data_IF_084724612402
#
_entry.id   IF_084724612402
#
_cell.length_a   1.000
_cell.length_b   1.000
_cell.length_c   1.000
_cell.angle_alpha   90.00
_cell.angle_beta   90.00
_cell.angle_gamma   90.00
#
_symmetry.space_group_name_H-M   'P 1'
#
loop_
_entity.id
_entity.type
_entity.pdbx_description
1 polymer ?
#
# COMPACT_ATOMS: atom_id res chain seq x y z
N UNK A 1 28.68 39.16 -65.46
CA UNK A 1 27.40 38.98 -65.80
C UNK A 1 26.75 37.68 -66.06
N UNK A 2 26.10 37.52 -65.11
CA UNK A 2 25.60 36.08 -64.78
C UNK A 2 25.69 35.47 -63.91
N UNK A 3 25.41 35.87 -62.44
CA UNK A 3 24.99 35.00 -60.94
C UNK A 3 24.41 33.81 -61.14
N UNK A 4 24.33 32.86 -60.88
CA UNK A 4 23.96 31.50 -60.98
C UNK A 4 23.43 31.02 -59.39
N UNK A 5 22.18 31.47 -58.99
CA UNK A 5 21.61 31.41 -57.90
C UNK A 5 21.31 30.21 -57.78
N UNK A 6 21.64 28.78 -56.83
CA UNK A 6 20.77 27.95 -57.03
C UNK A 6 20.09 27.88 -55.44
N UNK A 7 19.12 27.36 -55.76
CA UNK A 7 18.18 27.35 -54.83
C UNK A 7 18.23 26.35 -53.98
N UNK A 8 19.26 25.78 -53.07
CA UNK A 8 19.16 24.27 -52.14
C UNK A 8 17.63 24.36 -51.28
N UNK A 9 16.88 23.58 -52.22
CA UNK A 9 15.69 23.07 -51.09
C UNK A 9 15.58 21.96 -50.32
N UNK A 10 16.41 22.23 -48.89
CA UNK A 10 15.97 21.25 -48.21
C UNK A 10 15.08 20.67 -47.43
N UNK A 11 14.28 19.38 -47.81
CA UNK A 11 13.32 19.08 -47.86
C UNK A 11 13.57 18.43 -46.36
N UNK A 12 13.04 19.17 -45.43
CA UNK A 12 13.08 18.70 -43.73
C UNK A 12 12.10 17.20 -44.10
N UNK A 13 12.40 16.37 -43.68
CA UNK A 13 11.25 15.38 -43.76
C UNK A 13 11.64 14.88 -42.37
N UNK A 14 10.26 15.59 -41.49
CA UNK A 14 9.80 15.43 -40.27
C UNK A 14 9.75 13.92 -40.09
N UNK A 15 10.24 13.05 -39.93
CA UNK A 15 9.54 11.62 -39.74
C UNK A 15 8.58 11.99 -38.02
N UNK A 16 7.06 12.49 -38.82
CA UNK A 16 6.43 11.93 -37.61
C UNK A 16 6.10 10.57 -37.72
N UNK A 17 7.11 9.83 -36.52
CA UNK A 17 6.52 8.53 -36.11
C UNK A 17 5.24 8.74 -35.37
N UNK A 18 4.15 8.22 -35.73
CA UNK A 18 2.71 7.98 -35.18
C UNK A 18 2.97 6.98 -33.78
N UNK A 19 3.07 7.97 -32.71
CA UNK A 19 2.90 7.64 -31.61
C UNK A 19 1.35 6.86 -31.66
N UNK A 20 1.20 5.65 -32.26
CA UNK A 20 -0.37 5.16 -31.88
C UNK A 20 -0.22 4.86 -30.79
N UNK A 21 -0.87 5.79 -30.07
CA UNK A 21 -1.11 5.59 -28.49
C UNK A 21 -2.63 4.78 -29.36
N UNK A 22 -2.54 3.75 -28.65
CA UNK A 22 -3.89 3.22 -28.42
C UNK A 22 -5.09 3.89 -27.32
N UNK A 23 -5.66 4.83 -28.02
CA UNK A 23 -6.06 5.49 -27.25
C UNK A 23 -7.53 4.25 -26.96
N UNK A 24 -7.24 3.68 -25.83
CA UNK A 24 -8.84 2.58 -25.47
C UNK A 24 -9.83 3.80 -25.56
N UNK A 25 -11.18 2.78 -25.78
CA UNK A 25 -12.10 4.14 -25.83
C UNK A 25 -12.86 4.68 -24.41
N UNK A 26 -12.56 4.09 -23.19
CA UNK A 26 -12.18 4.60 -22.08
C UNK A 26 -11.16 6.09 -21.80
N UNK A 27 -10.21 6.29 -22.38
CA UNK A 27 -9.51 7.97 -22.54
C UNK A 27 -10.27 8.94 -22.72
N UNK A 28 -11.14 8.54 -24.11
CA UNK A 28 -11.68 9.60 -25.37
C UNK A 28 -12.48 9.89 -24.52
N UNK A 29 -13.75 9.43 -23.46
CA UNK A 29 -14.52 9.70 -22.07
C UNK A 29 -14.10 10.32 -20.80
N UNK A 30 -13.40 9.56 -20.63
CA UNK A 30 -12.56 9.64 -19.63
C UNK A 30 -11.74 11.04 -19.17
N UNK A 31 -11.33 11.74 -20.07
CA UNK A 31 -10.49 12.89 -20.30
C UNK A 31 -11.52 13.97 -20.01
N UNK A 32 -12.95 13.88 -20.35
CA UNK A 32 -14.30 14.71 -20.14
C UNK A 32 -14.40 14.36 -18.55
N UNK A 33 -14.73 13.52 -18.20
CA UNK A 33 -15.87 12.74 -16.84
C UNK A 33 -14.59 12.81 -15.48
N UNK A 34 -13.30 12.19 -15.80
CA UNK A 34 -12.26 12.03 -14.81
C UNK A 34 -10.94 12.64 -15.17
N UNK A 35 -10.53 13.88 -15.79
CA UNK A 35 -9.41 14.28 -16.33
C UNK A 35 -8.74 14.37 -15.48
N UNK A 36 -8.49 14.47 -14.26
CA UNK A 36 -7.21 13.69 -13.20
C UNK A 36 -7.11 12.41 -13.08
N UNK A 37 -7.63 11.73 -13.20
CA UNK A 37 -7.44 10.03 -13.18
C UNK A 37 -6.48 9.95 -14.56
N UNK A 38 -6.84 10.41 -15.99
CA UNK A 38 -6.35 10.11 -16.97
C UNK A 38 -5.21 10.76 -17.07
N UNK A 39 -4.56 12.10 -16.32
CA UNK A 39 -3.83 12.62 -16.34
C UNK A 39 -2.67 11.81 -15.65
N UNK A 40 -3.07 11.32 -14.26
CA UNK A 40 -2.22 11.13 -13.55
C UNK A 40 -2.11 9.01 -13.73
N UNK A 41 -2.74 8.75 -14.93
CA UNK A 41 -2.38 7.63 -15.50
C UNK A 41 -1.47 7.88 -16.46
N UNK A 42 -1.61 8.58 -17.32
CA UNK A 42 -0.54 9.11 -18.51
C UNK A 42 0.58 9.13 -17.82
N UNK A 43 0.84 10.54 -16.50
CA UNK A 43 2.13 10.09 -16.11
C UNK A 43 3.00 9.33 -15.20
N UNK A 44 2.02 8.10 -15.35
CA UNK A 44 2.18 6.98 -14.32
C UNK A 44 3.43 5.84 -15.63
N UNK A 45 4.54 5.06 -15.21
CA UNK A 45 4.57 4.10 -15.37
C UNK A 45 3.93 2.98 -15.92
N UNK A 46 2.88 3.13 -16.00
CA UNK A 46 1.94 2.16 -16.70
C UNK A 46 1.60 2.61 -17.61
N UNK A 47 1.23 3.76 -18.18
CA UNK A 47 0.20 4.72 -19.72
C UNK A 47 1.30 3.64 -20.36
N UNK A 48 2.46 3.71 -20.39
CA UNK A 48 3.35 2.97 -21.84
C UNK A 48 3.22 1.70 -22.35
N UNK A 49 2.59 0.88 -21.57
CA UNK A 49 1.90 -0.64 -21.79
C UNK A 49 0.69 -1.22 -21.01
N UNK A 50 -0.24 -0.26 -19.97
CA UNK A 50 -1.25 -0.98 -19.54
C UNK A 50 -2.24 0.05 -19.32
N UNK A 51 -3.23 -0.08 -20.32
CA UNK A 51 -4.58 0.15 -20.74
C UNK A 51 -5.90 0.42 -19.27
N UNK A 52 -6.54 1.08 -19.26
CA UNK A 52 -7.58 1.48 -18.03
C UNK A 52 -8.13 0.07 -17.89
N UNK A 53 -8.65 -0.76 -18.76
CA UNK A 53 -9.37 -1.98 -19.05
C UNK A 53 -8.47 -2.96 -18.35
N UNK A 54 -7.01 -3.18 -18.71
CA UNK A 54 -5.95 -4.00 -18.25
C UNK A 54 -6.34 -4.72 -16.61
N UNK A 55 -6.71 -3.00 -15.98
CA UNK A 55 -6.94 -3.06 -14.64
C UNK A 55 -8.54 -3.13 -13.92
N UNK A 56 -9.23 -1.97 -14.93
CA UNK A 56 -10.85 -2.45 -14.65
C UNK A 56 -11.72 -3.43 -15.42
N UNK A 57 -10.91 -3.65 -16.06
CA UNK A 57 -11.98 -4.89 -17.09
C UNK A 57 -12.92 -3.61 -18.17
N UNK A 58 -13.36 -4.93 -19.12
CA UNK A 58 -13.99 -3.90 -20.25
C UNK A 58 -15.67 -3.65 -19.70
N UNK A 59 -16.30 -4.39 -18.85
CA UNK A 59 -17.70 -4.02 -18.15
C UNK A 59 -18.02 -3.08 -17.65
N UNK A 60 -18.23 -1.70 -18.37
CA UNK A 60 -18.64 -0.53 -17.80
C UNK A 60 -19.62 -0.65 -16.49
N UNK A 61 -20.79 -1.02 -16.31
CA UNK A 61 -21.71 -1.26 -15.65
C UNK A 61 -21.39 -2.22 -14.75
N UNK A 62 -20.40 -2.78 -14.44
CA UNK A 62 -19.71 -3.55 -13.61
C UNK A 62 -18.58 -2.71 -12.47
N UNK A 63 -18.39 -1.78 -13.38
CA UNK A 63 -17.23 -1.07 -12.52
C UNK A 63 -18.05 0.22 -12.45
N UNK A 64 -19.29 0.98 -12.89
CA UNK A 64 -20.12 1.56 -11.83
C UNK A 64 -20.84 1.04 -10.46
N UNK A 65 -21.41 -0.35 -11.21
CA UNK A 65 -22.05 -0.95 -10.04
C UNK A 65 -21.44 -1.32 -9.05
N UNK A 66 -19.79 -0.86 -8.86
CA UNK A 66 -18.67 -1.61 -7.94
C UNK A 66 -18.27 -2.85 -7.89
N UNK A 67 -19.12 -3.69 -9.07
CA UNK A 67 -18.86 -5.19 -8.81
C UNK A 67 -17.43 -5.65 -9.59
N UNK A 68 -17.03 -4.67 -10.43
CA UNK A 68 -15.32 -5.36 -10.76
C UNK A 68 -14.20 -4.30 -10.01
N UNK A 69 -13.60 -4.05 -7.97
CA UNK A 69 -12.73 -3.41 -8.08
C UNK A 69 -11.71 -3.96 -8.01
N UNK A 70 -10.79 -3.02 -8.49
CA UNK A 70 -9.15 -3.13 -8.95
C UNK A 70 -8.74 -4.03 -7.11
N UNK A 71 -8.37 -5.11 -7.36
CA UNK A 71 -7.79 -5.61 -5.99
C UNK A 71 -6.38 -5.86 -6.03
N UNK A 72 -6.08 -6.57 -4.79
CA UNK A 72 -4.68 -6.58 -4.81
C UNK A 72 -3.95 -8.30 -6.12
N UNK A 73 -4.59 -9.05 -6.52
CA UNK A 73 -4.87 -10.00 -7.43
C UNK A 73 -4.54 -9.40 -8.43
N UNK A 74 -5.48 -8.29 -8.85
CA UNK A 74 -5.61 -7.95 -10.64
C UNK A 74 -3.91 -7.38 -10.38
N UNK A 75 -3.31 -6.88 -9.58
CA UNK A 75 -1.43 -6.51 -9.50
C UNK A 75 -1.22 -7.49 -9.81
N UNK A 76 -1.57 -9.00 -8.87
CA UNK A 76 -0.57 -10.11 -8.34
C UNK A 76 0.22 -10.79 -9.66
N UNK A 77 -1.02 -10.46 -11.23
CA UNK A 77 -0.84 -10.73 -12.23
C UNK A 77 0.48 -10.78 -13.25
N UNK A 78 0.68 -9.38 -12.62
CA UNK A 78 2.06 -8.74 -13.31
C UNK A 78 3.75 -8.64 -11.82
N UNK A 79 2.62 -8.57 -11.15
CA UNK A 79 3.52 -8.22 -9.87
C UNK A 79 3.70 -9.42 -8.54
N UNK A 80 3.62 -10.89 -9.00
CA UNK A 80 3.63 -12.23 -8.35
C UNK A 80 4.18 -11.87 -7.02
N UNK A 81 5.49 -11.61 -7.29
CA UNK A 81 6.17 -11.49 -6.12
C UNK A 81 6.08 -10.35 -4.82
N UNK A 82 5.55 -9.07 -5.42
CA UNK A 82 5.04 -8.09 -4.47
C UNK A 82 3.98 -8.85 -4.25
N UNK A 83 2.93 -9.17 -4.91
CA UNK A 83 1.75 -9.53 -4.60
C UNK A 83 2.08 -10.74 -3.09
N UNK A 84 2.72 -12.16 -3.68
CA UNK A 84 3.02 -12.98 -2.70
C UNK A 84 3.44 -12.17 -1.19
N UNK A 85 4.60 -11.53 -1.28
CA UNK A 85 5.02 -10.78 0.10
C UNK A 85 4.13 -9.83 1.03
N UNK A 86 3.25 -9.17 -0.23
CA UNK A 86 2.05 -8.60 1.09
C UNK A 86 0.77 -9.48 1.53
N UNK A 87 0.53 -10.31 1.06
CA UNK A 87 -0.79 -11.03 0.80
C UNK A 87 0.11 -12.16 2.01
N UNK A 88 0.89 -13.01 2.46
CA UNK A 88 1.51 -13.06 3.18
C UNK A 88 1.48 -12.48 5.23
N UNK A 89 2.13 -11.27 4.65
CA UNK A 89 2.07 -9.94 5.73
C UNK A 89 1.38 -9.84 6.71
N UNK A 90 1.83 -8.80 7.74
CA UNK A 90 0.16 -8.33 8.44
C UNK A 90 -0.43 -7.30 7.95
N UNK A 91 0.23 -6.90 6.76
CA UNK A 91 -0.76 -6.07 5.91
C UNK A 91 -2.04 -6.90 4.77
N UNK A 92 -1.53 -8.53 5.03
CA UNK A 92 -2.05 -8.92 3.39
C UNK A 92 -3.14 -10.18 4.32
N UNK A 93 -2.57 -10.69 5.87
CA UNK A 93 -3.64 -10.99 6.41
C UNK A 93 -4.61 -10.40 6.75
N UNK A 94 -4.14 -8.61 6.40
CA UNK A 94 -5.82 -7.85 7.16
C UNK A 94 -5.74 -7.64 8.33
N UNK A 95 -6.59 -6.86 9.38
CA UNK A 95 -7.05 -7.41 10.34
C UNK A 95 -8.49 -8.80 9.79
N UNK A 96 -8.01 -9.44 9.60
CA UNK A 96 -8.91 -11.15 10.22
C UNK A 96 -9.25 -10.61 11.49
N UNK A 97 -8.85 -9.83 12.40
CA UNK A 97 -9.20 -9.19 13.92
C UNK A 97 -10.09 -7.65 13.41
N UNK A 98 -10.31 -7.51 11.95
CA UNK A 98 -11.68 -6.58 11.75
C UNK A 98 -13.02 -6.89 11.30
N UNK A 99 -13.12 -7.94 11.65
CA UNK A 99 -14.06 -8.88 11.60
C UNK A 99 -14.94 -8.61 13.06
N UNK A 100 -15.19 -7.31 12.86
CA UNK A 100 -16.77 -7.19 14.31
C UNK A 100 -17.02 -8.51 14.51
N UNK A 101 -16.94 -8.94 15.30
CA UNK A 101 -17.85 -9.78 16.21
C UNK A 101 -19.10 -10.22 15.60
N UNK A 102 -19.41 -11.51 14.60
CA UNK A 102 -20.08 -11.39 13.73
C UNK A 102 -21.88 -11.97 14.56
N UNK A 103 -21.23 -12.48 16.07
CA UNK A 103 -22.15 -13.25 17.11
C UNK A 103 -23.67 -13.35 16.78
N UNK A 104 -23.62 -11.71 16.65
CA UNK A 104 -25.66 -11.07 16.46
C UNK A 104 -25.90 -11.02 15.09
N UNK A 105 -25.21 -11.24 14.15
CA UNK A 105 -25.55 -11.09 12.59
C UNK A 105 -26.79 -12.46 12.23
N UNK A 106 -27.56 -12.68 11.61
CA UNK A 106 -29.00 -13.55 11.59
C UNK A 106 -27.97 -14.66 10.46
N UNK A 107 -27.08 -14.19 9.23
CA UNK A 107 -26.72 -15.50 8.92
C UNK A 107 -25.12 -15.71 8.67
N UNK A 108 -24.86 -15.57 9.90
CA UNK A 108 -22.98 -15.98 10.24
C UNK A 108 -22.51 -17.15 9.46
N UNK A 109 -21.18 -17.24 9.13
CA UNK A 109 -20.95 -18.78 8.96
C UNK A 109 -19.91 -18.69 11.06
N UNK A 110 -20.22 -20.04 11.03
CA UNK A 110 -19.75 -19.82 13.10
C UNK A 110 -18.14 -20.24 12.69
N UNK A 111 -17.64 -20.66 11.85
CA UNK A 111 -16.15 -20.99 11.41
C UNK A 111 -15.43 -19.58 11.73
N UNK A 112 -15.89 -18.78 11.28
CA UNK A 112 -15.65 -16.80 11.79
C UNK A 112 -15.43 -16.44 13.40
N UNK A 113 -15.98 -17.51 13.51
CA UNK A 113 -15.88 -16.89 15.28
C UNK A 113 -14.50 -17.66 15.96
N UNK A 114 -14.12 -18.88 15.30
CA UNK A 114 -12.68 -19.87 16.09
C UNK A 114 -11.86 -19.20 15.68
N UNK A 115 -11.43 -17.99 15.27
CA UNK A 115 -10.37 -16.95 14.92
C UNK A 115 -10.49 -16.13 16.23
N UNK A 116 -11.62 -15.92 16.89
CA UNK A 116 -11.45 -14.89 17.59
C UNK A 116 -12.16 -15.46 19.12
N UNK A 117 -12.55 -16.78 19.20
CA UNK A 117 -12.91 -17.68 20.34
C UNK A 117 -12.09 -19.13 20.50
N UNK A 118 -12.29 -19.33 21.66
CA UNK A 118 -12.06 -20.83 22.02
C UNK A 118 -13.18 -21.68 21.05
N UNK A 119 -12.86 -22.63 20.46
CA UNK A 119 -13.50 -23.95 20.35
C UNK A 119 -14.63 -23.95 21.22
N UNK A 120 -16.26 -23.95 21.28
CA UNK A 120 -17.21 -24.73 21.70
C UNK A 120 -17.59 -23.26 23.31
N UNK A 121 -16.38 -22.37 23.16
CA UNK A 121 -16.28 -21.55 24.22
C UNK A 121 -17.19 -19.93 23.54
N UNK A 122 -17.23 -18.88 24.82
CA UNK A 122 -17.26 -17.71 24.58
C UNK A 122 -15.95 -16.20 24.97
N UNK A 123 -14.82 -17.63 25.32
CA UNK A 123 -13.77 -16.74 25.73
C UNK A 123 -13.23 -16.42 24.79
N UNK A 124 -12.73 -14.99 24.46
CA UNK A 124 -11.84 -14.68 23.65
C UNK A 124 -10.30 -14.87 23.34
N UNK A 125 -9.81 -15.38 22.62
CA UNK A 125 -8.38 -15.88 22.34
C UNK A 125 -7.76 -14.77 21.55
N UNK A 126 -8.32 -13.60 21.50
CA UNK A 126 -7.67 -12.29 20.79
C UNK A 126 -8.34 -10.99 22.15
N UNK A 127 -8.00 -10.04 21.96
CA UNK A 127 -8.50 -8.58 22.87
C UNK A 127 -8.58 -8.05 21.24
N UNK A 128 -9.50 -8.35 20.39
CA UNK A 128 -9.48 -6.77 19.13
C UNK A 128 -10.68 -5.97 19.40
N UNK A 129 -10.27 -4.90 19.29
CA UNK A 129 -11.09 -3.72 19.69
C UNK A 129 -12.21 -3.57 18.87
N UNK A 130 -13.44 -4.90 18.46
CA UNK A 130 -14.56 -4.82 17.72
C UNK A 130 -15.08 -4.08 17.73
N UNK A 131 -15.78 -3.42 19.44
CA UNK A 131 -16.32 -3.38 19.82
C UNK A 131 -17.01 -1.40 19.50
N UNK A 132 -15.36 -0.61 18.88
CA UNK A 132 -15.60 0.69 17.95
C UNK A 132 -16.48 0.35 16.97
N UNK A 133 -15.88 -0.96 15.98
CA UNK A 133 -16.48 -0.80 14.71
C UNK A 133 -17.67 -0.91 14.53
N UNK A 134 -18.31 -1.94 15.54
CA UNK A 134 -19.62 -2.81 15.50
C UNK A 134 -20.56 -0.98 15.70
N UNK A 135 -20.53 -0.23 16.25
CA UNK A 135 -20.70 0.85 16.90
C UNK A 135 -21.05 2.12 16.10
N UNK A 136 -20.36 2.06 15.02
CA UNK A 136 -20.72 2.81 13.90
C UNK A 136 -21.58 2.59 13.21
N UNK A 137 -22.32 3.67 12.01
CA UNK A 137 -23.11 3.17 11.22
C UNK A 137 -22.58 2.30 9.82
N UNK A 138 -22.85 1.96 9.21
CA UNK A 138 -22.39 1.13 7.92
C UNK A 138 -21.11 2.26 6.92
N UNK A 139 -21.86 3.28 7.04
CA UNK A 139 -21.27 4.69 6.52
C UNK A 139 -20.33 5.48 6.88
N UNK A 140 -20.35 5.19 8.36
CA UNK A 140 -19.27 5.91 9.15
C UNK A 140 -18.33 4.52 9.23
N UNK A 141 -18.54 4.02 9.09
CA UNK A 141 -17.26 2.27 8.94
C UNK A 141 -16.63 2.21 7.95
N UNK A 142 -17.21 2.68 6.96
CA UNK A 142 -16.71 2.84 4.90
C UNK A 142 -16.32 3.82 4.61
N UNK A 143 -16.09 5.25 5.53
CA UNK A 143 -15.49 5.97 5.37
C UNK A 143 -14.46 6.73 6.60
N UNK A 144 -14.03 5.77 7.99
CA UNK A 144 -13.04 5.87 8.77
C UNK A 144 -12.65 4.58 8.60
N UNK A 145 -12.74 4.05 9.15
CA UNK A 145 -12.40 1.91 9.49
C UNK A 145 -11.73 1.72 8.08
N UNK A 146 -13.00 1.10 7.40
CA UNK A 146 -12.57 0.57 6.16
C UNK A 146 -11.54 1.27 4.94
N UNK A 147 -11.48 2.99 5.20
CA UNK A 147 -10.15 3.55 3.87
C UNK A 147 -8.92 3.12 4.68
N UNK A 148 -8.84 3.37 5.81
CA UNK A 148 -7.59 2.96 6.74
C UNK A 148 -7.15 0.99 6.52
N UNK A 149 -8.14 0.19 6.35
CA UNK A 149 -7.94 -1.46 6.90
C UNK A 149 -7.91 -1.85 5.31
N UNK A 150 -8.61 -0.66 4.58
CA UNK A 150 -8.54 -1.79 3.01
C UNK A 150 -7.13 -2.36 2.27
N UNK A 151 -6.16 -1.65 3.06
CA UNK A 151 -4.41 -2.28 2.60
C UNK A 151 -4.30 -3.55 2.61
N UNK A 152 -5.54 -4.50 3.06
CA UNK A 152 -5.24 -5.96 2.95
C UNK A 152 -5.20 -6.18 1.08
N UNK A 153 -6.45 -5.39 0.78
CA UNK A 153 -6.70 -5.73 -0.93
C UNK A 153 -6.08 -4.96 -1.42
N UNK A 154 -5.68 -3.55 -0.93
CA UNK A 154 -5.76 -2.61 -1.85
C UNK A 154 -4.24 -2.00 -2.38
N UNK A 155 -3.75 -2.47 -3.38
CA UNK A 155 -1.92 -1.92 -3.39
C UNK A 155 -2.05 -0.38 -3.71
N UNK A 156 -3.48 -0.15 -4.01
CA UNK A 156 -2.84 1.71 -4.04
C UNK A 156 -2.97 2.19 -2.69
N UNK A 157 -2.96 1.49 -1.55
CA UNK A 157 -2.80 2.60 -0.02
C UNK A 157 -1.11 3.09 0.01
N UNK A 158 -0.64 2.35 -0.74
CA UNK A 158 0.77 3.19 -0.59
C UNK A 158 1.36 4.04 -1.68
N UNK A 159 1.37 3.45 -3.18
CA UNK A 159 1.76 4.25 -3.61
C UNK A 159 0.79 4.88 -4.94
N UNK A 160 -0.47 4.95 -4.35
CA UNK A 160 -2.13 5.57 -4.79
C UNK A 160 -2.59 5.17 -6.34
N UNK A 161 -3.27 5.44 -6.78
CA UNK A 161 -4.01 5.47 -8.11
C UNK A 161 -4.06 7.15 -8.75
N UNK A 162 -3.94 7.02 -9.60
CA UNK A 162 -3.98 6.79 -11.00
C UNK A 162 -2.33 6.61 -11.41
N UNK A 163 -1.50 7.44 -10.70
CA UNK A 163 0.13 7.97 -10.90
C UNK A 163 1.35 6.40 -10.45
N UNK A 164 0.52 6.08 -9.16
CA UNK A 164 1.36 4.52 -9.31
C UNK A 164 2.82 5.14 -8.73
N UNK A 165 2.95 6.10 -8.06
CA UNK A 165 4.73 6.55 -7.64
C UNK A 165 4.84 6.21 -7.14
N UNK A 166 6.52 5.59 -6.98
CA UNK A 166 7.77 4.89 -5.96
C UNK A 166 7.79 6.57 -5.57
N UNK A 167 7.86 7.51 -5.91
CA UNK A 167 8.50 8.78 -4.78
C UNK A 167 7.41 8.90 -3.75
N UNK A 168 6.09 8.85 -4.25
CA UNK A 168 5.20 8.57 -3.15
C UNK A 168 4.99 7.76 -1.72
N UNK A 169 5.54 6.36 -2.38
CA UNK A 169 5.91 5.57 -1.39
C UNK A 169 7.04 5.51 -0.60
N UNK A 170 7.89 6.39 -1.12
CA UNK A 170 9.49 6.55 -0.22
C UNK A 170 9.89 7.69 0.37
N UNK A 171 8.37 8.65 0.65
CA UNK A 171 7.87 9.89 1.65
C UNK A 171 7.20 8.85 2.76
N UNK A 172 8.04 8.90 3.86
CA UNK A 172 7.27 8.64 5.06
C UNK A 172 5.72 8.67 5.57
N UNK A 173 5.53 10.00 4.98
CA UNK A 173 4.18 9.94 5.65
C UNK A 173 3.20 9.69 4.43
N UNK A 174 3.59 8.48 3.58
CA UNK A 174 2.67 7.21 3.01
C UNK A 174 1.83 6.44 4.13
N UNK A 175 2.90 6.12 5.38
CA UNK A 175 2.76 5.31 6.23
C UNK A 175 1.63 6.19 7.41
N UNK A 176 1.61 7.33 7.38
CA UNK A 176 0.93 8.50 8.49
C UNK A 176 -0.14 8.61 8.24
N UNK A 177 -0.84 8.09 6.69
CA UNK A 177 -2.50 8.06 6.98
C UNK A 177 -3.15 7.15 7.75
N UNK A 178 -2.54 5.91 7.77
CA UNK A 178 -2.61 5.01 9.09
C UNK A 178 -2.13 4.99 10.33
N UNK A 179 -0.93 4.78 10.43
CA UNK A 179 0.01 4.84 11.37
C UNK A 179 -0.05 5.92 12.04
N UNK A 180 -0.97 6.58 12.66
CA UNK A 180 -0.74 7.98 13.19
C UNK A 180 -2.28 7.56 13.86
N UNK A 181 -1.97 9.11 15.17
CA UNK A 181 -3.68 9.12 16.22
C UNK A 181 -3.31 8.29 17.52
N UNK A 182 -4.21 8.41 18.61
CA UNK A 182 -4.42 8.32 19.83
C UNK A 182 -4.28 6.63 20.28
N UNK A 183 -4.29 5.58 19.16
CA UNK A 183 -4.12 4.49 19.54
C UNK A 183 -2.79 4.21 19.35
N UNK A 184 -2.82 4.33 18.42
CA UNK A 184 -0.66 3.51 17.64
C UNK A 184 -0.53 5.39 17.27
N UNK A 185 0.48 5.62 18.13
CA UNK A 185 0.60 7.23 17.05
C UNK A 185 2.32 7.12 16.62
N UNK A 186 2.41 5.84 15.65
CA UNK A 186 3.79 5.56 15.27
C UNK A 186 4.37 6.58 14.26
N UNK A 187 3.36 7.27 13.87
CA UNK A 187 3.69 8.54 12.95
C UNK A 187 4.26 9.92 13.87
N UNK A 188 3.64 10.23 14.95
CA UNK A 188 3.92 11.32 15.84
C UNK A 188 5.27 10.78 16.42
N UNK A 189 5.57 9.63 16.95
CA UNK A 189 6.70 9.15 17.86
C UNK A 189 8.10 8.90 16.68
N UNK A 190 8.14 8.32 15.28
CA UNK A 190 8.75 8.72 14.68
C UNK A 190 9.13 9.81 14.91
N UNK A 191 8.43 11.40 13.83
CA UNK A 191 8.53 12.37 13.22
C UNK A 191 9.05 13.23 14.31
N UNK A 192 8.94 13.29 15.43
CA UNK A 192 9.52 13.74 16.76
C UNK A 192 10.51 13.02 17.34
N UNK A 193 11.26 11.48 16.90
CA UNK A 193 12.53 11.25 17.16
C UNK A 193 13.51 11.99 16.85
N UNK A 194 14.86 11.24 17.03
CA UNK A 194 15.90 11.68 16.19
C UNK A 194 16.24 11.12 15.10
N UNK A 195 15.40 10.23 14.72
CA UNK A 195 15.67 9.54 13.17
C UNK A 195 14.66 10.43 11.90
N UNK A 196 13.42 10.33 12.67
CA UNK A 196 12.58 11.26 11.46
C UNK A 196 13.29 12.83 11.85
N UNK A 197 13.87 13.42 12.71
CA UNK A 197 14.25 14.64 12.52
C UNK A 197 15.71 15.02 11.33
N UNK A 198 16.40 13.56 11.60
CA UNK A 198 17.48 13.58 10.94
C UNK A 198 17.15 13.18 9.35
N UNK A 199 16.22 12.33 9.30
CA UNK A 199 15.34 11.88 8.17
C UNK A 199 14.90 13.63 7.65
N UNK A 200 14.22 14.18 7.97
CA UNK A 200 13.42 15.53 7.47
C UNK A 200 14.80 16.90 7.08
N UNK A 201 15.57 16.71 7.81
CA UNK A 201 16.95 17.55 7.82
C UNK A 201 17.58 17.34 6.88
N UNK A 202 17.89 15.89 6.97
CA UNK A 202 19.21 15.50 6.11
C UNK A 202 18.82 14.02 5.28
N UNK A 203 17.75 13.82 5.20
CA UNK A 203 17.49 12.64 4.52
C UNK A 203 17.74 11.18 4.49
N UNK A 204 17.66 10.34 3.91
CA UNK A 204 17.40 8.35 4.81
C UNK A 204 18.66 8.07 4.86
N UNK A 205 19.79 8.75 4.31
CA UNK A 205 20.63 8.02 4.98
C UNK A 205 21.72 8.40 6.31
N UNK A 206 20.99 9.67 6.56
CA UNK A 206 21.52 10.01 8.13
C UNK A 206 20.18 9.79 9.16
N UNK A 207 18.70 9.78 8.68
CA UNK A 207 17.96 8.84 9.63
C UNK A 207 16.98 8.24 9.06
N UNK A 208 16.53 7.08 9.34
CA UNK A 208 16.24 5.94 8.75
C UNK A 208 14.60 6.54 8.36
N UNK A 209 14.25 6.06 7.33
CA UNK A 209 12.15 6.05 7.11
C UNK A 209 11.70 4.93 8.02
N UNK A 210 10.52 4.69 7.67
CA UNK A 210 9.37 3.54 8.18
C UNK A 210 9.33 2.25 7.17
N UNK A 211 10.34 2.46 5.97
CA UNK A 211 10.19 1.23 5.05
C UNK A 211 11.96 0.70 5.07
N UNK A 212 12.68 2.00 5.68
CA UNK A 212 13.98 1.32 5.85
C UNK A 212 13.85 -0.23 6.88
N UNK A 213 13.16 0.17 8.26
CA UNK A 213 13.04 -0.06 8.88
C UNK A 213 12.41 -1.61 9.12
N UNK A 214 10.99 -1.57 8.03
CA UNK A 214 9.82 -2.48 7.96
C UNK A 214 9.77 -3.08 6.84
N UNK A 215 10.22 -2.60 5.49
CA UNK A 215 10.30 -3.13 4.46
C UNK A 215 12.28 -3.47 4.07
N UNK A 216 13.01 -4.08 4.53
CA UNK A 216 14.03 -4.23 4.15
C UNK A 216 14.27 -4.81 2.74
N UNK A 217 15.10 -4.13 2.15
CA UNK A 217 15.58 -4.61 0.71
C UNK A 217 14.43 -4.23 -0.41
N UNK A 218 13.27 -3.63 -0.35
CA UNK A 218 12.07 -3.56 -0.58
C UNK A 218 11.22 -4.31 -0.56
N UNK A 219 11.20 -5.44 0.69
CA UNK A 219 10.24 -6.33 0.81
C UNK A 219 8.72 -6.11 0.85
N UNK A 220 8.11 -6.55 0.59
CA UNK A 220 6.60 -5.96 0.75
C UNK A 220 5.59 -6.97 1.77
N UNK A 221 6.84 -8.02 2.76
CA UNK A 221 6.41 -8.36 3.86
C UNK A 221 6.39 -7.25 5.31
N UNK A 222 5.85 -6.47 5.60
CA UNK A 222 5.94 -5.25 6.25
C UNK A 222 5.66 -6.43 7.78
N UNK A 223 5.86 -7.94 7.95
CA UNK A 223 5.44 -8.38 9.59
C UNK A 223 6.78 -8.50 9.91
N UNK A 224 8.12 -7.86 9.31
CA UNK A 224 10.06 -7.78 9.65
C UNK A 224 9.52 -6.90 11.06
N UNK A 225 10.64 -8.19 11.80
CA UNK A 225 11.25 -7.65 13.29
C UNK A 225 9.77 -7.78 14.34
N UNK A 226 9.82 -7.14 15.36
CA UNK A 226 8.68 -7.39 16.45
C UNK A 226 7.63 -6.14 15.99
N UNK A 227 7.10 -6.70 15.79
CA UNK A 227 5.39 -6.31 15.29
C UNK A 227 4.46 -6.85 16.06
N UNK A 228 4.08 -6.34 16.88
CA UNK A 228 2.89 -6.33 17.55
C UNK A 228 1.76 -6.58 17.26
N UNK A 229 1.08 -7.55 17.14
CA UNK A 229 -0.60 -7.60 16.42
C UNK A 229 -1.50 -7.70 18.56
N UNK A 230 -2.17 -6.86 18.13
CA UNK A 230 -3.48 -7.35 19.28
C UNK A 230 -4.17 -8.93 19.34
N UNK A 231 -3.83 -9.64 18.38
CA UNK A 231 -4.19 -11.04 17.92
C UNK A 231 -3.43 -11.99 18.14
N UNK A 232 -2.06 -12.04 18.39
CA UNK A 232 -1.05 -13.27 18.27
C UNK A 232 -0.16 -13.16 19.47
N UNK A 233 -0.75 -14.56 20.14
CA UNK A 233 0.20 -14.79 21.29
C UNK A 233 1.91 -15.52 20.77
N UNK A 234 2.93 -14.52 20.82
CA UNK A 234 4.08 -15.32 20.11
C UNK A 234 4.73 -15.61 21.44
N UNK A 235 5.42 -16.82 21.01
CA UNK A 235 6.54 -17.43 22.07
C UNK A 235 7.99 -16.84 21.82
N UNK A 236 8.88 -17.41 23.15
CA UNK A 236 9.68 -16.15 23.13
C UNK A 236 10.66 -16.94 21.51
N UNK A 237 11.09 -17.74 21.00
CA UNK A 237 11.46 -18.13 19.74
C UNK A 237 11.16 -17.32 19.21
N UNK A 238 9.77 -17.00 18.96
CA UNK A 238 9.62 -16.14 17.77
C UNK A 238 10.33 -14.77 18.01
N UNK A 239 10.00 -13.96 19.05
CA UNK A 239 10.52 -12.85 19.92
C UNK A 239 11.90 -12.59 19.60
N UNK A 240 12.96 -13.58 20.08
CA UNK A 240 14.62 -14.10 19.78
C UNK A 240 14.93 -13.81 18.07
N UNK A 241 14.01 -14.00 17.24
CA UNK A 241 14.11 -14.42 15.85
C UNK A 241 13.99 -12.61 15.19
N UNK A 242 12.69 -12.57 15.53
CA UNK A 242 12.69 -11.00 15.80
C UNK A 242 13.39 -9.96 16.06
N UNK A 243 14.19 -9.95 17.24
CA UNK A 243 14.95 -9.02 17.57
C UNK A 243 15.92 -9.40 17.14
N UNK A 244 16.54 -10.42 16.28
CA UNK A 244 18.24 -10.27 15.71
C UNK A 244 17.57 -9.62 14.17
N UNK A 245 16.34 -9.89 13.61
CA UNK A 245 16.22 -9.78 12.23
C UNK A 245 15.86 -7.73 12.56
N UNK A 246 15.49 -7.25 13.71
CA UNK A 246 15.75 -5.66 14.04
C UNK A 246 17.31 -5.67 14.20
N UNK A 247 17.89 -6.57 14.97
CA UNK A 247 19.11 -6.22 15.05
C UNK A 247 19.92 -5.75 13.83
N UNK A 248 20.00 -6.48 13.00
CA UNK A 248 20.47 -6.86 11.90
C UNK A 248 20.24 -5.54 11.08
N UNK A 249 18.78 -4.62 11.49
CA UNK A 249 19.07 -3.36 10.54
C UNK A 249 19.92 -2.27 11.52
N UNK A 250 19.45 -2.41 12.66
CA UNK A 250 20.20 -1.48 13.76
C UNK A 250 21.30 -1.16 13.39
N UNK A 251 21.79 -1.97 13.64
CA UNK A 251 23.79 -2.53 13.45
C UNK A 251 24.21 -1.75 11.78
N UNK A 252 23.63 -1.23 10.84
CA UNK A 252 23.75 -0.61 9.90
C UNK A 252 24.96 0.77 10.13
N UNK A 253 23.90 1.10 11.19
CA UNK A 253 24.47 2.63 11.59
C UNK A 253 24.70 2.62 13.08
N UNK A 254 24.86 2.02 13.98
CA UNK A 254 24.62 1.79 15.40
C UNK A 254 25.87 0.50 15.96
N UNK A 255 26.17 1.19 17.11
CA UNK A 255 27.38 -0.46 17.50
C UNK A 255 26.49 -1.86 18.17
N UNK A 256 26.70 -2.71 17.95
CA UNK A 256 25.45 -3.61 18.34
C UNK A 256 25.59 -3.45 19.94
N UNK A 257 26.73 -3.21 20.83
CA UNK A 257 26.42 -3.10 22.44
C UNK A 257 24.98 -1.89 22.82
N UNK A 258 25.18 -1.24 21.37
CA UNK A 258 24.22 0.09 21.77
C UNK A 258 22.60 -0.31 21.76
N UNK A 259 22.62 -1.32 20.25
CA UNK A 259 21.33 -1.95 19.55
C UNK A 259 21.05 -2.91 20.69
N UNK A 260 21.76 -3.84 21.34
CA UNK A 260 21.15 -4.57 22.14
C UNK A 260 20.49 -4.20 23.53
N UNK A 261 20.94 -3.39 24.33
CA UNK A 261 20.70 -2.79 25.28
C UNK A 261 19.32 -1.89 25.27
N UNK A 262 19.17 -1.18 23.80
CA UNK A 262 17.90 -0.25 23.27
C UNK A 262 16.56 -1.09 23.25
N UNK A 263 17.32 -1.80 22.44
CA UNK A 263 15.64 -2.82 22.01
C UNK A 263 15.34 -4.18 22.94
#
# INVERSE_FOLDING_TARGET
MKVRVLFITTLLSILLYPFAVWASDCVECHIIKTPAAVQQWQESAHAPKIGCEDCHGEDHEAILSGRSPVRARTCGRCHEKVYDEHSRSKHGMGLHAGWGCTRNLNNRDRSECLFCHEDGSTIPKTVVQCARFLTQTSEMGALGCNRCHQVESSCASCHTNHITSLDVVRDPASCATCHMGPDHPQWEMWQTSRHGILFASLGESTGPSCKRCHMPQGTHDVSFGITMSPAMVQDDEYFEQRREEMTGICVQCHGRSFVEKEL
#
